data_IF_443871775531
#
_entry.id   IF_443871775531
#
_cell.length_a   1.000
_cell.length_b   1.000
_cell.length_c   1.000
_cell.angle_alpha   90.00
_cell.angle_beta   90.00
_cell.angle_gamma   90.00
#
_symmetry.space_group_name_H-M   'P 1'
#
loop_
_entity.id
_entity.type
_entity.pdbx_description
1 polymer ?
#
# COMPACT_ATOMS: atom_id res chain seq x y z
N UNK A 1 10.24 16.25 -34.96
CA UNK A 1 10.14 15.09 -34.54
C UNK A 1 8.83 14.56 -34.17
N UNK A 2 7.70 14.49 -34.12
CA UNK A 2 7.03 14.23 -33.22
C UNK A 2 7.08 12.50 -32.71
N UNK A 3 7.36 12.26 -31.32
CA UNK A 3 7.21 11.41 -30.67
C UNK A 3 6.00 10.69 -30.62
N UNK A 4 5.42 9.74 -30.48
CA UNK A 4 4.03 9.49 -30.30
C UNK A 4 4.13 8.75 -28.44
N UNK A 5 3.36 9.06 -27.76
CA UNK A 5 3.45 8.56 -26.63
C UNK A 5 3.33 7.02 -26.44
N UNK A 6 4.13 6.65 -25.93
CA UNK A 6 3.97 4.82 -25.24
C UNK A 6 3.15 4.35 -24.77
N UNK A 7 2.23 5.39 -23.90
CA UNK A 7 1.87 5.30 -22.60
C UNK A 7 -0.02 5.04 -23.25
N UNK A 8 -0.30 4.02 -23.17
CA UNK A 8 -1.70 3.47 -23.15
C UNK A 8 -2.88 4.13 -22.30
N UNK A 9 -3.62 4.31 -22.74
CA UNK A 9 -5.06 5.17 -22.22
C UNK A 9 -6.13 3.85 -21.81
N UNK A 10 -6.19 4.15 -20.63
CA UNK A 10 -7.08 2.63 -20.10
C UNK A 10 -8.91 3.69 -19.49
N UNK A 11 -9.90 3.22 -20.43
CA UNK A 11 -11.41 3.94 -20.16
C UNK A 11 -11.69 3.21 -19.40
N UNK A 12 -12.55 3.80 -18.37
CA UNK A 12 -12.97 2.79 -17.19
C UNK A 12 -14.58 3.47 -17.34
N UNK A 13 -15.18 2.65 -16.84
CA UNK A 13 -16.70 2.65 -16.45
C UNK A 13 -16.84 2.60 -15.15
N UNK A 14 -16.89 3.82 -14.12
CA UNK A 14 -16.73 3.51 -12.86
C UNK A 14 -18.27 3.25 -12.31
N UNK A 15 -18.56 2.36 -11.26
CA UNK A 15 -20.31 2.37 -10.68
C UNK A 15 -20.06 3.36 -10.06
N UNK A 16 -21.42 3.79 -9.58
CA UNK A 16 -21.95 5.37 -8.63
C UNK A 16 -20.95 4.96 -7.57
N UNK A 17 -20.83 3.95 -6.53
CA UNK A 17 -20.19 3.83 -5.44
C UNK A 17 -18.99 4.06 -5.25
N UNK A 18 -17.92 3.14 -6.41
CA UNK A 18 -16.71 3.44 -6.47
C UNK A 18 -16.53 5.01 -6.77
N UNK A 19 -17.36 5.72 -7.73
CA UNK A 19 -17.11 6.98 -8.14
C UNK A 19 -17.32 7.95 -6.82
N UNK A 20 -18.03 7.78 -5.94
CA UNK A 20 -18.50 8.26 -4.76
C UNK A 20 -16.78 8.43 -3.88
N UNK A 21 -16.55 6.90 -3.41
CA UNK A 21 -15.44 6.82 -3.08
C UNK A 21 -14.45 7.69 -3.52
N UNK A 22 -13.60 7.71 -4.58
CA UNK A 22 -12.48 7.93 -5.66
C UNK A 22 -12.53 9.69 -5.06
N UNK A 23 -13.99 10.24 -5.17
CA UNK A 23 -14.32 11.51 -4.47
C UNK A 23 -13.68 12.08 -3.24
N UNK A 24 -14.12 11.07 -2.34
CA UNK A 24 -13.94 11.18 -1.35
C UNK A 24 -12.30 11.29 -1.26
N UNK A 25 -11.64 10.24 -1.72
CA UNK A 25 -10.46 10.20 -1.14
C UNK A 25 -9.83 11.34 -2.34
N UNK A 26 -10.08 11.72 -3.09
CA UNK A 26 -9.76 12.95 -4.00
C UNK A 26 -9.28 13.92 -3.13
N UNK A 27 -10.40 14.54 -2.59
CA UNK A 27 -10.81 15.49 -1.64
C UNK A 27 -9.47 15.21 -0.26
N UNK A 28 -9.71 14.09 0.21
CA UNK A 28 -8.32 14.15 1.38
C UNK A 28 -7.44 13.94 0.95
N UNK A 29 -6.74 14.11 -0.47
CA UNK A 29 -5.57 14.23 -0.65
C UNK A 29 -5.37 15.40 -1.79
N UNK A 30 -6.12 15.90 -1.63
CA UNK A 30 -6.22 17.56 -2.90
C UNK A 30 -6.39 17.49 -4.22
N UNK A 31 -6.17 15.95 -4.40
CA UNK A 31 -6.42 15.68 -5.98
C UNK A 31 -7.60 16.08 -7.21
N UNK A 32 -6.94 17.06 -8.05
CA UNK A 32 -8.25 17.77 -8.64
C UNK A 32 -8.94 17.03 -9.91
N UNK A 33 -8.19 15.93 -10.29
CA UNK A 33 -8.44 14.89 -11.56
C UNK A 33 -8.81 13.53 -10.74
N UNK A 34 -9.67 13.02 -11.51
CA UNK A 34 -10.07 11.27 -12.10
C UNK A 34 -8.82 10.56 -12.31
N UNK A 35 -8.11 10.81 -13.55
CA UNK A 35 -7.03 9.96 -14.04
C UNK A 35 -5.78 9.96 -12.64
N UNK A 36 -5.48 11.07 -12.04
CA UNK A 36 -4.38 10.91 -11.57
C UNK A 36 -4.29 10.53 -9.85
N UNK A 37 -5.88 10.22 -9.59
CA UNK A 37 -6.66 9.76 -8.44
C UNK A 37 -6.41 8.22 -8.66
N UNK A 38 -7.27 7.57 -10.01
CA UNK A 38 -6.78 6.37 -10.23
C UNK A 38 -5.48 6.21 -10.16
N UNK A 39 -4.61 6.59 -11.07
CA UNK A 39 -2.98 6.30 -11.37
C UNK A 39 -2.46 6.29 -9.84
N UNK A 40 -2.78 6.38 -8.88
CA UNK A 40 -2.30 6.92 -7.88
C UNK A 40 -2.37 5.57 -6.97
N UNK A 41 -3.78 5.45 -6.78
CA UNK A 41 -4.32 4.13 -6.32
C UNK A 41 -4.00 2.91 -6.71
N UNK A 42 -3.93 2.50 -8.45
CA UNK A 42 -3.23 1.58 -9.14
C UNK A 42 -1.60 1.26 -8.32
N UNK A 43 -0.94 2.38 -8.05
CA UNK A 43 -0.17 2.34 -8.13
C UNK A 43 0.01 1.55 -6.92
N UNK A 44 -0.69 1.96 -5.59
CA UNK A 44 -0.26 1.94 -4.62
C UNK A 44 -0.97 0.77 -4.25
N UNK A 45 -1.81 0.38 -4.91
CA UNK A 45 -2.05 -1.16 -4.79
C UNK A 45 -1.01 -2.28 -5.41
N UNK A 46 -0.62 -1.54 -6.78
CA UNK A 46 0.46 -2.61 -7.00
C UNK A 46 1.72 -2.79 -6.41
N UNK A 47 2.24 -1.66 -5.63
CA UNK A 47 3.37 -1.64 -4.50
C UNK A 47 2.73 -2.52 -3.46
N UNK A 48 2.01 -2.41 -2.80
CA UNK A 48 1.03 -3.31 -1.85
C UNK A 48 0.85 -4.58 -1.81
N UNK A 49 0.77 -5.42 -3.11
CA UNK A 49 0.79 -7.16 -3.50
C UNK A 49 2.34 -7.15 -3.90
N UNK A 50 3.09 -6.45 -4.25
CA UNK A 50 4.33 -6.94 -4.69
C UNK A 50 5.22 -6.70 -3.03
N UNK A 51 4.79 -5.78 -2.08
CA UNK A 51 5.35 -6.22 -0.94
C UNK A 51 4.86 -7.28 0.21
N UNK A 52 3.48 -7.74 -0.03
CA UNK A 52 3.19 -8.88 0.07
C UNK A 52 3.68 -9.99 -0.41
N UNK A 53 3.38 -10.33 -1.08
CA UNK A 53 4.21 -11.33 -2.25
C UNK A 53 5.75 -11.18 -1.21
N UNK A 54 6.92 -10.38 -0.97
CA UNK A 54 8.20 -10.22 -0.62
C UNK A 54 7.51 -10.90 0.73
N UNK A 55 6.74 -10.46 1.54
CA UNK A 55 6.45 -10.76 3.42
C UNK A 55 5.93 -11.97 3.09
N UNK A 56 5.36 -12.68 2.44
CA UNK A 56 4.76 -14.06 2.47
C UNK A 56 6.08 -14.92 1.68
N UNK A 57 7.16 -14.36 0.91
CA UNK A 57 7.98 -15.60 1.01
C UNK A 57 9.40 -15.52 2.10
N UNK A 58 9.00 -14.26 2.43
CA UNK A 58 9.90 -13.95 3.86
C UNK A 58 9.48 -15.09 4.69
N UNK A 59 8.03 -15.29 4.98
CA UNK A 59 7.61 -15.78 6.34
C UNK A 59 7.66 -17.35 5.86
N UNK A 60 7.72 -17.88 4.69
CA UNK A 60 7.59 -19.37 4.18
C UNK A 60 9.01 -19.56 4.42
N UNK A 61 10.09 -18.48 4.29
CA UNK A 61 11.61 -18.94 4.32
C UNK A 61 12.37 -18.95 5.63
N UNK A 62 10.93 -18.68 6.86
CA UNK A 62 11.42 -18.43 8.27
C UNK A 62 11.29 -20.12 9.00
N UNK A 63 11.83 -20.40 9.27
CA UNK A 63 11.27 -21.74 10.59
C UNK A 63 10.28 -21.16 11.61
N UNK A 64 9.51 -22.01 12.19
CA UNK A 64 8.81 -21.72 13.08
C UNK A 64 9.31 -21.19 14.76
N UNK A 65 10.84 -21.62 14.52
CA UNK A 65 11.56 -21.45 15.75
C UNK A 65 12.24 -19.74 15.39
N UNK A 66 12.19 -19.66 14.15
CA UNK A 66 12.65 -18.43 13.44
C UNK A 66 11.58 -17.28 13.65
N UNK A 67 10.23 -17.70 13.54
CA UNK A 67 8.88 -16.77 13.92
C UNK A 67 8.64 -16.82 15.20
N UNK A 68 8.92 -17.60 16.18
CA UNK A 68 9.07 -17.24 17.39
C UNK A 68 9.60 -16.39 17.85
N UNK A 69 11.22 -16.63 17.96
CA UNK A 69 11.86 -15.40 18.19
C UNK A 69 11.53 -14.11 17.89
N UNK A 70 11.20 -13.72 16.43
CA UNK A 70 10.87 -12.48 16.31
C UNK A 70 9.80 -12.13 16.85
N UNK A 71 8.68 -13.15 17.15
CA UNK A 71 7.87 -12.53 17.91
C UNK A 71 8.03 -11.78 19.24
N UNK A 72 8.77 -12.67 19.96
CA UNK A 72 9.24 -12.67 21.16
C UNK A 72 9.61 -11.21 21.20
N UNK A 73 11.17 -11.19 20.41
CA UNK A 73 11.74 -9.50 20.27
C UNK A 73 11.24 -8.20 19.78
N UNK A 74 9.71 -8.62 19.01
CA UNK A 74 9.01 -8.11 18.70
C UNK A 74 8.02 -7.38 20.17
N UNK A 75 7.61 -8.25 20.91
CA UNK A 75 6.79 -7.66 22.03
C UNK A 75 7.84 -7.30 22.84
N UNK A 76 9.12 -7.35 22.79
CA UNK A 76 10.19 -6.92 24.19
C UNK A 76 10.58 -5.96 23.79
N UNK A 77 10.53 -5.13 22.03
CA UNK A 77 10.79 -4.01 21.72
C UNK A 77 9.63 -2.84 21.79
N UNK A 78 8.11 -3.34 21.67
CA UNK A 78 7.39 -2.67 21.69
C UNK A 78 7.09 -2.18 23.21
N UNK A 79 7.26 -2.92 24.45
CA UNK A 79 6.98 -2.78 25.67
C UNK A 79 8.58 -1.51 25.90
N UNK A 80 9.53 -2.01 25.60
CA UNK A 80 10.42 -0.51 26.11
C UNK A 80 10.04 0.46 25.26
N UNK A 81 9.34 0.50 24.01
CA UNK A 81 9.04 1.83 23.32
C UNK A 81 7.96 2.42 24.27
N UNK A 82 6.99 1.15 24.52
CA UNK A 82 6.13 1.93 25.46
C UNK A 82 6.31 2.76 27.20
N UNK A 83 7.20 2.49 27.35
CA UNK A 83 7.78 3.05 28.76
C UNK A 83 8.60 4.24 28.41
N UNK A 84 9.41 4.33 27.12
CA UNK A 84 10.11 5.10 27.22
C UNK A 84 8.72 6.39 26.73
N UNK A 85 7.69 6.20 26.02
CA UNK A 85 6.61 6.98 25.87
C UNK A 85 6.16 7.57 27.32
N UNK A 86 5.67 6.48 28.01
CA UNK A 86 5.31 6.82 29.19
C UNK A 86 6.26 7.70 30.01
N UNK A 87 7.33 8.50 29.74
CA UNK A 87 8.18 9.06 30.67
C UNK A 87 8.21 10.28 30.32
#
# INVERSE_FOLDING_TARGET
MYMPSDKKRINLTVPDEVYAKLRTYKGKNGITNDASACLQLIVQQLQAQENNELIFKAIRALSEDDLKKISQEGIAYTKELAEKLSK
#
